data_IF_029119844551
#
_entry.id   IF_029119844551
#
_cell.length_a   1.000
_cell.length_b   1.000
_cell.length_c   1.000
_cell.angle_alpha   90.00
_cell.angle_beta   90.00
_cell.angle_gamma   90.00
#
_symmetry.space_group_name_H-M   'P 1'
#
loop_
_entity.id
_entity.type
_entity.pdbx_description
1 polymer ?
#
# COMPACT_ATOMS: atom_id res chain seq x y z
N UNK A 1 22.94 3.13 9.71
CA UNK A 1 23.32 1.96 8.75
C UNK A 1 22.94 0.71 8.86
N UNK A 2 22.52 0.25 9.85
CA UNK A 2 22.19 -1.34 10.27
C UNK A 2 20.53 -1.73 9.91
N UNK A 3 19.89 -0.75 9.09
CA UNK A 3 18.59 -1.26 8.38
C UNK A 3 19.18 -1.69 7.05
N UNK A 4 20.11 -1.17 6.19
CA UNK A 4 20.51 -1.78 5.31
C UNK A 4 21.40 -2.89 5.15
N UNK A 5 21.74 -3.12 6.19
CA UNK A 5 22.84 -4.30 6.92
C UNK A 5 21.90 -5.52 7.38
N UNK A 6 20.61 -5.43 7.30
CA UNK A 6 19.72 -6.35 7.92
C UNK A 6 18.90 -6.73 6.70
N UNK A 7 18.75 -6.27 5.36
CA UNK A 7 18.13 -6.64 4.02
C UNK A 7 16.55 -6.60 4.71
N UNK A 8 15.98 -5.53 5.18
CA UNK A 8 14.51 -5.66 5.70
C UNK A 8 13.90 -4.60 4.15
N UNK A 9 12.67 -4.68 4.13
CA UNK A 9 12.13 -4.32 3.01
C UNK A 9 11.07 -3.24 3.01
N UNK A 10 10.99 -2.79 4.40
CA UNK A 10 11.01 -1.68 4.90
C UNK A 10 11.58 -1.30 5.69
N UNK A 11 11.91 0.40 5.90
CA UNK A 11 12.46 1.00 7.43
C UNK A 11 11.26 2.51 7.87
N UNK A 12 11.17 1.89 9.14
CA UNK A 12 9.56 2.77 9.66
C UNK A 12 10.49 3.84 11.33
N UNK A 13 10.68 4.89 10.80
CA UNK A 13 11.01 5.63 12.39
C UNK A 13 10.18 6.37 12.90
N UNK A 14 9.74 5.93 14.43
CA UNK A 14 8.89 6.40 14.76
C UNK A 14 9.10 7.73 15.99
N UNK A 15 9.02 9.12 15.92
CA UNK A 15 9.33 10.46 16.32
C UNK A 15 8.07 10.75 17.15
N UNK A 16 8.27 12.30 17.55
CA UNK A 16 7.03 12.61 18.01
C UNK A 16 7.88 14.13 17.72
N UNK A 17 7.09 14.99 17.34
CA UNK A 17 7.64 16.37 16.72
C UNK A 17 7.62 17.58 17.66
N UNK A 18 8.14 18.33 17.86
CA UNK A 18 8.05 19.67 18.64
C UNK A 18 8.08 21.18 17.61
N UNK A 19 7.14 22.12 18.37
CA UNK A 19 7.02 23.14 17.54
C UNK A 19 8.01 24.46 18.80
N UNK A 20 8.36 25.25 17.97
CA UNK A 20 9.01 26.51 18.99
C UNK A 20 8.31 26.84 19.85
N UNK A 21 7.05 27.02 19.88
CA UNK A 21 5.72 26.96 21.04
C UNK A 21 5.09 26.15 21.53
N UNK A 22 5.09 26.49 22.79
CA UNK A 22 3.79 25.48 23.17
C UNK A 22 2.48 24.95 22.76
N UNK A 23 2.12 24.47 22.77
CA UNK A 23 0.07 24.15 22.58
C UNK A 23 0.07 24.89 21.43
N UNK A 24 0.71 25.04 20.47
CA UNK A 24 0.15 26.19 19.22
C UNK A 24 0.40 25.02 17.56
N UNK A 25 0.55 23.91 17.72
CA UNK A 25 0.43 22.65 16.62
C UNK A 25 0.41 21.68 17.38
N UNK A 26 -0.39 20.85 16.38
CA UNK A 26 -1.00 19.38 17.22
C UNK A 26 -1.32 18.45 16.15
N UNK A 27 -1.20 17.13 15.96
CA UNK A 27 -1.39 16.23 14.73
C UNK A 27 -0.35 15.71 14.52
N UNK A 28 -0.59 14.50 13.69
CA UNK A 28 0.22 13.84 13.39
C UNK A 28 0.72 13.92 11.79
N UNK A 29 2.53 13.71 11.36
CA UNK A 29 2.38 13.65 9.85
C UNK A 29 3.40 13.07 9.66
N UNK A 30 3.45 12.22 8.35
CA UNK A 30 5.19 11.71 8.34
C UNK A 30 6.00 11.62 6.96
N UNK A 31 6.94 11.64 6.83
CA UNK A 31 8.12 11.96 6.30
C UNK A 31 8.42 11.25 5.20
N UNK A 32 8.46 11.54 4.07
CA UNK A 32 9.06 10.48 3.11
C UNK A 32 10.24 11.39 2.26
N UNK A 33 11.09 10.46 1.82
CA UNK A 33 12.31 11.20 0.74
C UNK A 33 11.67 11.80 -0.20
N UNK A 34 10.27 11.52 -0.98
CA UNK A 34 9.34 12.08 -2.25
C UNK A 34 8.20 11.16 -1.97
N UNK A 35 6.96 12.16 -2.40
CA UNK A 35 5.57 11.91 -2.28
C UNK A 35 5.00 10.65 -3.71
N UNK A 36 6.12 9.91 -3.46
CA UNK A 36 5.47 8.93 -4.75
C UNK A 36 6.04 7.10 -4.44
N UNK A 37 5.48 6.20 -4.73
CA UNK A 37 5.46 5.02 -4.88
C UNK A 37 5.14 4.36 -3.32
N UNK A 38 5.43 3.28 -2.68
CA UNK A 38 4.92 2.03 -1.57
C UNK A 38 5.18 2.99 -0.33
N UNK A 39 6.34 3.92 -0.19
CA UNK A 39 6.29 4.76 1.19
C UNK A 39 5.88 5.85 1.16
N UNK A 40 5.08 6.50 0.32
CA UNK A 40 4.30 7.60 0.03
C UNK A 40 2.70 7.07 0.69
N UNK A 41 2.55 5.95 0.14
CA UNK A 41 1.41 4.68 0.03
C UNK A 41 0.94 4.79 2.38
N UNK A 42 2.03 4.33 1.98
CA UNK A 42 2.40 3.63 3.41
C UNK A 42 2.28 4.86 4.48
N UNK A 43 3.09 5.91 4.28
CA UNK A 43 2.98 7.10 5.11
C UNK A 43 1.42 7.76 4.67
N UNK A 44 1.00 7.68 4.04
CA UNK A 44 -0.52 8.03 4.51
C UNK A 44 -1.54 6.76 5.00
N UNK A 45 -1.26 5.74 4.60
CA UNK A 45 -2.07 5.04 5.47
C UNK A 45 -2.33 5.12 7.20
N UNK A 46 -0.53 5.38 7.23
CA UNK A 46 -0.20 5.57 8.86
C UNK A 46 -0.88 6.60 9.41
N UNK A 47 -0.81 7.43 8.59
CA UNK A 47 -1.29 9.15 8.63
C UNK A 47 -3.27 8.65 8.91
N UNK A 48 -3.52 7.86 7.87
CA UNK A 48 -4.73 8.14 8.29
C UNK A 48 -5.63 7.08 9.63
N UNK A 49 -4.80 5.99 9.75
CA UNK A 49 -5.10 4.84 10.99
C UNK A 49 -5.03 5.95 12.15
N UNK A 50 -3.90 7.03 12.04
CA UNK A 50 -3.80 8.03 13.68
C UNK A 50 -4.58 8.71 13.51
N UNK A 51 -4.98 9.12 12.60
CA UNK A 51 -6.64 9.88 12.32
C UNK A 51 -7.64 9.21 13.56
N UNK A 52 -7.57 8.17 12.90
CA UNK A 52 -9.05 7.32 13.42
C UNK A 52 -8.58 7.34 15.02
N UNK A 53 -7.41 7.26 15.29
CA UNK A 53 -7.27 7.37 17.16
C UNK A 53 -7.31 9.09 17.85
N UNK A 54 -7.66 9.65 17.04
CA UNK A 54 -7.95 11.15 17.06
C UNK A 54 -7.42 12.43 17.02
N UNK A 55 -5.93 11.84 15.98
CA UNK A 55 -4.88 12.83 15.99
C UNK A 55 -5.88 13.48 14.86
N UNK A 56 -5.53 14.89 14.70
CA UNK A 56 -5.29 16.18 13.50
C UNK A 56 -4.32 15.14 12.89
N UNK A 57 -4.55 14.74 11.36
CA UNK A 57 -3.98 14.50 9.85
C UNK A 57 -3.24 16.02 9.35
N UNK A 58 -2.09 16.21 9.62
CA UNK A 58 -0.92 17.24 8.54
C UNK A 58 -0.64 16.66 7.53
N UNK A 59 -1.02 15.41 7.31
CA UNK A 59 -0.51 14.76 6.15
C UNK A 59 0.94 14.93 6.22
N UNK A 60 1.22 14.29 4.62
CA UNK A 60 2.59 13.49 4.20
C UNK A 60 3.68 14.50 3.73
N UNK A 61 4.60 14.40 4.06
CA UNK A 61 5.52 15.52 3.27
C UNK A 61 7.21 15.05 3.12
N UNK A 62 7.58 16.02 1.61
CA UNK A 62 8.75 15.54 1.15
C UNK A 62 9.64 16.20 1.80
N UNK A 63 10.79 15.34 2.35
CA UNK A 63 12.15 15.86 3.13
C UNK A 63 13.08 14.75 2.53
N UNK A 64 13.65 15.50 1.40
CA UNK A 64 14.76 14.62 0.93
C UNK A 64 16.37 15.49 1.21
N UNK A 65 16.44 15.72 2.00
CA UNK A 65 17.74 16.15 2.98
C UNK A 65 17.61 15.50 4.23
N UNK A 66 16.55 14.86 4.74
CA UNK A 66 16.52 14.13 6.01
C UNK A 66 17.40 12.84 5.92
N UNK A 67 18.50 12.77 6.63
CA UNK A 67 19.46 12.07 6.33
C UNK A 67 19.32 10.65 6.87
N UNK A 68 18.52 10.08 6.96
CA UNK A 68 17.80 8.73 7.75
C UNK A 68 16.93 8.25 6.41
N UNK A 69 16.29 9.40 5.59
CA UNK A 69 15.32 8.59 4.51
C UNK A 69 16.36 9.15 3.47
N UNK A 70 17.53 9.87 3.36
CA UNK A 70 18.50 9.42 2.26
C UNK A 70 19.18 8.65 1.88
N UNK A 71 19.60 7.83 3.37
CA UNK A 71 20.80 6.87 3.39
C UNK A 71 20.34 5.65 3.20
N UNK A 72 18.83 5.15 3.46
CA UNK A 72 18.50 4.06 3.27
C UNK A 72 18.25 3.41 1.98
N UNK A 73 18.45 2.29 1.74
CA UNK A 73 18.22 1.59 0.39
C UNK A 73 16.54 1.11 0.02
N UNK A 74 15.77 0.54 0.94
CA UNK A 74 14.96 0.68 0.74
C UNK A 74 13.69 1.53 1.51
N UNK A 75 12.48 1.91 0.65
CA UNK A 75 11.71 2.37 0.89
C UNK A 75 11.15 2.40 3.11
N UNK A 76 11.42 4.13 2.64
CA UNK A 76 11.34 4.83 3.92
C UNK A 76 10.60 5.51 4.57
N UNK A 77 9.89 5.53 5.80
CA UNK A 77 8.82 6.37 6.16
C UNK A 77 9.61 6.78 7.64
N UNK A 78 8.97 8.30 8.23
CA UNK A 78 9.75 8.83 9.30
C UNK A 78 7.83 9.05 9.65
N UNK A 79 7.18 8.62 10.56
CA UNK A 79 6.17 8.90 11.60
C UNK A 79 6.01 9.91 12.62
N UNK A 80 6.38 11.18 12.44
CA UNK A 80 6.17 12.35 13.45
C UNK A 80 4.46 11.93 14.69
N UNK A 81 4.66 11.34 15.15
CA UNK A 81 3.27 10.42 15.66
C UNK A 81 2.87 11.66 17.36
N UNK A 82 2.63 12.62 16.54
CA UNK A 82 2.09 13.96 17.46
C UNK A 82 3.21 14.76 18.00
N UNK A 83 2.75 16.03 18.45
CA UNK A 83 3.72 17.13 19.07
C UNK A 83 3.77 16.87 20.58
N UNK A 84 5.37 16.46 21.16
CA UNK A 84 5.52 16.46 22.51
C UNK A 84 5.33 18.06 23.49
N UNK A 85 5.50 19.12 22.95
CA UNK A 85 4.52 20.20 23.53
C UNK A 85 3.26 20.28 23.06
N UNK A 86 2.39 19.58 22.91
CA UNK A 86 0.91 19.74 22.79
C UNK A 86 0.27 18.94 23.70
N UNK A 87 -0.19 19.70 24.40
CA UNK A 87 -1.03 19.07 26.14
C UNK A 87 -2.53 18.29 25.29
N UNK A 88 -2.91 18.44 23.84
CA UNK A 88 -3.85 17.79 23.56
C UNK A 88 -3.03 15.94 22.74
N UNK A 89 -1.61 16.43 22.12
CA UNK A 89 -1.29 14.98 21.66
C UNK A 89 -0.58 14.37 22.64
N UNK A 90 -0.45 14.91 23.98
CA UNK A 90 0.43 14.20 25.21
C UNK A 90 -0.87 13.09 25.83
N UNK A 91 -2.21 14.17 26.28
CA UNK A 91 -3.44 13.49 26.83
C UNK A 91 -3.87 12.17 25.77
N UNK A 92 -3.97 12.08 24.43
CA UNK A 92 -3.72 11.35 23.38
C UNK A 92 -2.81 10.08 23.58
N UNK A 93 -1.92 10.42 23.78
CA UNK A 93 -0.64 9.68 24.14
C UNK A 93 -0.39 8.88 25.18
N UNK A 94 -1.10 9.30 26.58
CA UNK A 94 -1.29 8.42 27.50
C UNK A 94 -2.08 7.89 27.64
N UNK A 95 -3.67 8.24 27.24
CA UNK A 95 -4.54 7.62 27.33
C UNK A 95 -4.83 6.30 26.43
N UNK A 96 -4.05 6.73 24.95
CA UNK A 96 -4.40 5.63 24.05
C UNK A 96 -3.16 5.24 23.30
N UNK A 97 -1.79 5.03 24.23
CA UNK A 97 -0.63 4.20 23.63
C UNK A 97 -1.02 3.04 23.10
N UNK A 98 -1.70 2.17 23.51
CA UNK A 98 -1.24 0.56 22.46
C UNK A 98 -2.54 1.19 21.29
N UNK A 99 -3.31 1.89 21.30
CA UNK A 99 -4.21 2.27 20.07
C UNK A 99 -3.49 2.86 19.07
N UNK A 100 -2.29 3.83 19.48
CA UNK A 100 -1.31 4.69 18.44
C UNK A 100 -0.45 3.87 17.64
N UNK A 101 0.14 2.52 18.55
CA UNK A 101 1.08 1.54 18.13
C UNK A 101 0.37 0.46 17.15
N UNK A 102 -0.88 0.03 17.71
CA UNK A 102 -1.87 -0.70 17.00
C UNK A 102 -1.92 0.08 15.16
N UNK A 103 -2.27 1.28 15.49
CA UNK A 103 -2.62 2.28 14.15
C UNK A 103 -1.47 2.54 13.47
N UNK A 104 -0.16 2.72 14.13
CA UNK A 104 0.87 2.67 13.22
C UNK A 104 0.93 1.56 12.16
N UNK A 105 1.04 0.14 13.25
CA UNK A 105 0.96 -1.57 12.13
C UNK A 105 -0.17 -1.40 11.50
N UNK A 106 -1.31 -1.44 11.98
CA UNK A 106 -2.20 -1.12 10.73
C UNK A 106 -2.16 -0.40 9.54
N UNK A 107 -1.65 0.43 9.52
CA UNK A 107 -1.28 1.50 8.34
C UNK A 107 -0.17 0.93 7.55
N UNK A 108 1.03 0.13 8.52
CA UNK A 108 2.12 -0.57 7.59
C UNK A 108 1.39 -1.71 6.95
N UNK A 109 0.16 -2.58 7.85
CA UNK A 109 -0.65 -3.57 7.36
C UNK A 109 -0.92 -3.23 5.68
N UNK A 110 -1.70 -2.58 5.97
CA UNK A 110 -3.26 -1.85 4.82
C UNK A 110 -2.35 -1.66 3.42
N UNK A 111 -0.63 -0.96 3.28
CA UNK A 111 -0.26 -1.03 2.83
C UNK A 111 0.56 -2.38 1.98
N UNK A 112 0.66 -3.11 3.28
CA UNK A 112 1.28 -4.19 2.95
C UNK A 112 -0.03 -5.56 1.89
N UNK A 113 -1.20 -5.37 2.10
CA UNK A 113 -2.41 -5.90 2.13
C UNK A 113 -2.78 -5.27 0.53
N UNK A 114 -2.21 -4.16 0.10
CA UNK A 114 -2.56 -3.81 -0.85
C UNK A 114 -1.61 -4.47 -1.67
N UNK A 115 -0.16 -4.55 -1.56
CA UNK A 115 0.81 -4.98 -2.03
C UNK A 115 0.68 -6.39 -2.29
N UNK A 116 0.08 -7.15 -1.00
CA UNK A 116 -0.42 -8.67 -1.12
C UNK A 116 -1.22 -9.15 -2.36
N UNK A 117 -2.49 -7.99 -2.28
CA UNK A 117 -3.63 -8.21 -3.20
C UNK A 117 -2.85 -8.21 -4.42
N UNK A 118 -2.12 -7.42 -4.45
CA UNK A 118 -0.98 -7.22 -6.04
C UNK A 118 -0.14 -8.33 -6.05
N UNK A 119 0.26 -9.31 -5.30
CA UNK A 119 1.63 -9.86 -5.02
C UNK A 119 1.68 -11.73 -4.30
N UNK A 120 0.05 -11.91 -3.66
CA UNK A 120 -0.30 -13.13 -3.08
C UNK A 120 -1.95 -13.23 -3.87
N UNK A 121 -1.80 -13.15 -5.07
CA UNK A 121 -2.89 -13.25 -5.93
C UNK A 121 -2.19 -14.86 -6.23
N UNK A 122 -2.33 -15.94 -5.70
CA UNK A 122 -1.88 -17.28 -5.64
C UNK A 122 -2.45 -18.00 -6.85
N UNK A 123 -4.00 -17.44 -7.47
CA UNK A 123 -4.63 -18.10 -8.65
C UNK A 123 -5.40 -16.39 -9.31
N UNK A 124 -5.15 -16.79 -10.45
CA UNK A 124 -5.45 -15.40 -11.46
C UNK A 124 -6.22 -16.31 -12.84
N UNK A 125 -7.13 -15.81 -13.22
CA UNK A 125 -7.54 -16.53 -14.29
C UNK A 125 -7.17 -16.10 -15.59
N UNK A 126 -6.44 -16.76 -16.03
CA UNK A 126 -6.15 -16.35 -17.73
C UNK A 126 -7.04 -16.64 -18.48
N UNK A 127 -7.13 -15.58 -19.19
CA UNK A 127 -8.56 -15.35 -20.72
C UNK A 127 -8.18 -15.52 -21.97
N UNK A 128 -6.81 -14.87 -21.84
CA UNK A 128 -5.96 -14.63 -23.42
C UNK A 128 -4.62 -14.73 -23.35
N UNK A 129 -3.88 -14.93 -24.16
CA UNK A 129 -2.39 -14.69 -24.31
C UNK A 129 -2.19 -14.62 -25.89
N UNK A 130 -1.67 -12.97 -26.10
CA UNK A 130 -1.22 -12.53 -27.42
C UNK A 130 -0.32 -11.75 -27.28
N UNK A 131 0.76 -12.16 -28.87
CA UNK A 131 1.74 -11.75 -29.33
C UNK A 131 1.24 -9.98 -29.76
N UNK A 132 -0.01 -9.77 -29.98
CA UNK A 132 -0.41 -8.09 -30.54
C UNK A 132 -0.97 -7.84 -29.19
N UNK A 133 0.02 -6.53 -28.86
CA UNK A 133 -0.97 -5.35 -27.77
C UNK A 133 -2.46 -5.37 -28.27
N UNK A 134 -2.60 -4.79 -29.18
CA UNK A 134 -4.08 -4.35 -29.85
C UNK A 134 -4.96 -5.48 -29.51
N UNK A 135 -4.94 -6.52 -29.27
CA UNK A 135 -5.55 -7.79 -29.50
C UNK A 135 -5.76 -8.09 -27.81
N UNK A 136 -4.70 -8.33 -26.45
CA UNK A 136 -4.90 -8.32 -25.63
C UNK A 136 -5.47 -7.03 -25.04
N UNK A 137 -5.02 -5.91 -25.43
CA UNK A 137 -6.09 -4.50 -25.01
C UNK A 137 -7.76 -4.64 -25.17
N UNK A 138 -7.60 -5.49 -26.72
CA UNK A 138 -9.28 -4.94 -26.65
C UNK A 138 -10.01 -6.04 -25.45
N UNK A 139 -9.19 -7.83 -25.44
CA UNK A 139 -9.85 -8.46 -24.34
C UNK A 139 -10.20 -7.78 -23.29
N UNK A 140 -8.76 -6.87 -22.97
CA UNK A 140 -9.05 -6.60 -21.15
C UNK A 140 -10.28 -5.60 -21.31
N UNK A 141 -10.26 -4.39 -22.49
CA UNK A 141 -11.55 -3.61 -22.33
C UNK A 141 -13.13 -4.32 -22.22
N UNK A 142 -12.67 -5.58 -23.29
CA UNK A 142 -14.08 -5.85 -23.04
C UNK A 142 -14.48 -6.88 -21.64
N UNK A 143 -13.70 -7.18 -21.17
CA UNK A 143 -13.47 -7.98 -19.55
C UNK A 143 -14.19 -6.53 -19.21
N UNK A 144 -13.35 -5.50 -18.74
CA UNK A 144 -13.59 -4.69 -17.81
C UNK A 144 -15.11 -4.10 -17.64
N UNK A 145 -15.83 -3.97 -19.49
CA UNK A 145 -16.85 -3.46 -19.66
C UNK A 145 -18.23 -4.30 -19.46
N UNK A 146 -17.66 -5.46 -18.69
CA UNK A 146 -18.50 -6.80 -18.26
C UNK A 146 -18.29 -6.54 -16.72
N UNK A 147 -17.72 -5.97 -16.29
CA UNK A 147 -17.26 -5.77 -15.03
C UNK A 147 -16.55 -6.83 -14.33
N UNK A 148 -15.64 -7.50 -15.06
CA UNK A 148 -14.37 -8.48 -14.57
C UNK A 148 -13.02 -7.56 -14.12
N UNK A 149 -12.94 -7.95 -12.89
CA UNK A 149 -11.13 -6.62 -12.75
C UNK A 149 -10.09 -8.20 -13.69
N UNK A 150 -10.02 -7.30 -14.93
CA UNK A 150 -8.88 -7.74 -15.70
C UNK A 150 -7.84 -6.54 -15.53
N UNK A 151 -6.87 -7.14 -15.92
CA UNK A 151 -5.60 -7.11 -16.62
C UNK A 151 -4.43 -7.25 -17.46
N UNK A 152 -3.55 -6.51 -17.84
CA UNK A 152 -2.55 -7.98 -18.89
C UNK A 152 -1.31 -7.57 -17.51
N UNK A 153 -0.93 -8.81 -18.09
CA UNK A 153 0.93 -9.33 -17.83
C UNK A 153 1.83 -9.35 -18.90
N UNK A 154 2.75 -9.10 -18.85
CA UNK A 154 3.77 -9.57 -19.86
C UNK A 154 4.71 -10.51 -19.49
N UNK A 155 4.99 -11.27 -20.28
CA UNK A 155 5.71 -12.92 -20.07
C UNK A 155 6.50 -13.18 -21.51
N UNK A 156 7.87 -12.59 -21.49
CA UNK A 156 8.65 -12.68 -22.64
C UNK A 156 7.78 -12.31 -23.93
N UNK A 157 7.77 -12.65 -25.10
CA UNK A 157 7.14 -12.48 -25.95
C UNK A 157 5.66 -12.28 -26.37
N UNK A 158 4.91 -12.81 -25.65
CA UNK A 158 3.29 -12.62 -24.87
C UNK A 158 3.00 -11.89 -23.84
N UNK A 159 1.74 -11.05 -24.26
CA UNK A 159 0.71 -10.47 -23.29
C UNK A 159 -0.39 -11.69 -22.75
N UNK A 160 -0.53 -11.84 -21.55
CA UNK A 160 -1.56 -12.72 -20.70
C UNK A 160 -2.64 -11.62 -20.32
N UNK A 161 -3.45 -11.70 -20.97
CA UNK A 161 -4.65 -11.28 -19.99
C UNK A 161 -5.13 -11.84 -18.89
N UNK A 162 -5.43 -11.71 -17.96
CA UNK A 162 -5.55 -11.99 -16.03
C UNK A 162 -6.62 -11.36 -15.61
N UNK A 163 -7.70 -12.19 -14.79
CA UNK A 163 -8.93 -11.62 -14.44
C UNK A 163 -8.97 -12.05 -12.92
N UNK A 164 -8.67 -11.41 -12.09
CA UNK A 164 -8.65 -11.30 -10.31
C UNK A 164 -7.58 -11.36 -10.01
N UNK A 165 -7.19 -11.58 -8.74
CA UNK A 165 -6.11 -12.06 -7.42
C UNK A 165 -6.80 -12.51 -6.51
N UNK A 166 -6.86 -13.91 -6.40
CA UNK A 166 -7.24 -14.99 -5.48
C UNK A 166 -6.19 -15.47 -4.64
N UNK A 167 -6.34 -15.59 -3.64
CA UNK A 167 -5.56 -16.19 -2.45
C UNK A 167 -5.98 -17.50 -2.30
N UNK A 168 -7.44 -17.47 -2.84
CA UNK A 168 -8.18 -18.96 -2.44
C UNK A 168 -8.46 -19.54 -3.69
N UNK A 169 -8.23 -20.89 -4.22
CA UNK A 169 -8.79 -21.86 -5.56
C UNK A 169 -10.40 -21.95 -5.59
N UNK A 170 -11.19 -22.00 -4.71
CA UNK A 170 -12.24 -21.36 -4.73
C UNK A 170 -12.84 -20.43 -5.34
N UNK A 171 -12.10 -18.98 -4.90
CA UNK A 171 -12.68 -18.05 -5.37
C UNK A 171 -12.49 -17.60 -6.84
N UNK A 172 -11.54 -18.66 -7.08
CA UNK A 172 -10.68 -18.74 -8.26
C UNK A 172 -11.43 -19.56 -9.95
N UNK A 173 -12.33 -20.79 -9.08
CA UNK A 173 -12.92 -21.61 -10.04
C UNK A 173 -14.13 -20.90 -9.75
N UNK A 174 -14.76 -20.11 -8.86
CA UNK A 174 -15.90 -19.36 -8.91
C UNK A 174 -15.79 -18.33 -10.12
N UNK A 175 -14.87 -17.27 -10.15
CA UNK A 175 -14.66 -16.06 -11.29
C UNK A 175 -14.35 -17.29 -12.60
N UNK A 176 -13.87 -18.27 -12.35
CA UNK A 176 -13.45 -19.14 -13.79
C UNK A 176 -14.82 -19.23 -13.92
N UNK A 177 -15.66 -19.78 -13.60
CA UNK A 177 -17.07 -20.36 -13.84
C UNK A 177 -17.95 -19.59 -14.13
N UNK A 178 -17.90 -18.10 -13.70
CA UNK A 178 -18.46 -16.68 -14.20
C UNK A 178 -18.20 -16.46 -15.68
N UNK A 179 -16.41 -16.42 -15.75
CA UNK A 179 -16.19 -16.65 -17.57
C UNK A 179 -16.53 -17.21 -18.35
N UNK A 180 -16.53 -18.66 -17.61
CA UNK A 180 -16.92 -19.57 -19.05
C UNK A 180 -18.39 -19.54 -19.58
N UNK A 181 -19.25 -19.01 -18.03
CA UNK A 181 -20.66 -18.70 -18.43
C UNK A 181 -20.88 -17.44 -19.40
N UNK A 182 -19.94 -16.14 -19.29
CA UNK A 182 -20.27 -15.24 -20.51
C UNK A 182 -19.05 -15.30 -21.62
N UNK A 183 -18.74 -17.05 -22.08
CA UNK A 183 -18.54 -17.22 -23.00
C UNK A 183 -16.62 -17.36 -23.20
N UNK A 184 -15.98 -17.44 -22.12
CA UNK A 184 -14.92 -17.16 -22.57
C UNK A 184 -13.79 -18.43 -22.11
N UNK A 185 -12.61 -18.70 -22.70
CA UNK A 185 -11.93 -19.93 -22.60
C UNK A 185 -10.89 -19.17 -21.51
N UNK A 186 -10.82 -20.19 -20.52
CA UNK A 186 -10.39 -20.08 -19.26
C UNK A 186 -9.00 -20.58 -18.49
N UNK A 187 -8.00 -20.47 -18.23
CA UNK A 187 -6.94 -21.31 -17.20
C UNK A 187 -6.84 -20.77 -16.08
N UNK A 188 -6.94 -22.04 -14.84
CA UNK A 188 -6.07 -21.18 -13.70
C UNK A 188 -5.08 -21.08 -13.29
N UNK A 189 -4.38 -20.13 -13.24
CA UNK A 189 -2.70 -20.47 -13.07
C UNK A 189 -2.14 -19.31 -11.65
N UNK A 190 -1.29 -19.92 -11.40
CA UNK A 190 -0.72 -19.51 -10.15
C UNK A 190 1.00 -19.58 -9.82
#
# INVERSE_FOLDING_TARGET
MEANNAGVDFFVSIHRNSFPTDNQVMGVESLVYDLSGIKYEMAQNIDEQLESVGFVDLGVKARPNLVVLKRTNMPSVLVEAGFINSDTDNQLFDNNFQDIAEAIARGILDTLSNVSAVREAYYRVQVGLYRNNQNAERLLEELLAQDFPAYIDNVGEYIRVLVGGYGDLNDAVAMEQRLRQAGYDTLIVG
#
